data_IF_834803797188
#
_entry.id   IF_834803797188
#
_cell.length_a   1.000
_cell.length_b   1.000
_cell.length_c   1.000
_cell.angle_alpha   90.00
_cell.angle_beta   90.00
_cell.angle_gamma   90.00
#
_symmetry.space_group_name_H-M   'P 1'
#
loop_
_entity.id
_entity.type
_entity.pdbx_description
1 polymer ?
#
# COMPACT_ATOMS: atom_id res chain seq x y z
N UNK A 1 27.67 -19.59 -46.74
CA UNK A 1 28.81 -19.30 -46.02
C UNK A 1 28.99 -19.22 -44.65
N UNK A 2 29.76 -20.14 -44.10
CA UNK A 2 29.95 -19.93 -42.75
C UNK A 2 29.35 -19.63 -41.62
N UNK A 3 28.39 -20.31 -40.61
CA UNK A 3 29.31 -21.27 -39.34
C UNK A 3 30.32 -20.89 -39.21
N UNK A 4 30.04 -21.22 -37.56
CA UNK A 4 30.50 -21.37 -36.04
C UNK A 4 29.67 -20.47 -35.48
N UNK A 5 28.73 -21.73 -34.61
CA UNK A 5 29.16 -23.25 -33.47
C UNK A 5 29.93 -22.62 -32.32
N UNK A 6 29.15 -23.32 -30.92
CA UNK A 6 29.95 -24.13 -29.98
C UNK A 6 30.29 -22.66 -28.87
N UNK A 7 30.07 -23.17 -27.40
CA UNK A 7 29.62 -24.26 -26.43
C UNK A 7 28.39 -23.73 -25.63
N UNK A 8 27.30 -24.73 -25.63
CA UNK A 8 27.83 -25.38 -24.41
C UNK A 8 28.25 -25.24 -22.82
N UNK A 9 27.74 -25.51 -21.59
CA UNK A 9 28.31 -26.69 -20.70
C UNK A 9 26.88 -26.85 -19.85
N UNK A 10 26.29 -27.79 -19.24
CA UNK A 10 25.38 -28.38 -18.78
C UNK A 10 25.75 -28.65 -17.20
N UNK A 11 25.00 -27.86 -16.39
CA UNK A 11 25.40 -28.60 -15.16
C UNK A 11 23.63 -29.08 -14.18
N UNK A 12 23.13 -30.64 -14.15
CA UNK A 12 22.31 -31.11 -13.37
C UNK A 12 22.66 -31.22 -12.61
N UNK A 13 22.18 -31.40 -10.73
CA UNK A 13 22.47 -32.47 -10.05
C UNK A 13 21.29 -32.60 -9.34
N UNK A 14 20.25 -33.36 -9.39
CA UNK A 14 18.85 -33.51 -8.07
C UNK A 14 19.70 -33.84 -6.84
N UNK A 15 19.15 -33.43 -6.08
CA UNK A 15 19.27 -34.56 -4.32
C UNK A 15 18.27 -34.22 -3.74
N UNK A 16 16.99 -35.45 -3.48
CA UNK A 16 16.28 -35.87 -2.70
C UNK A 16 17.18 -36.51 -1.55
N UNK A 17 16.59 -35.84 -0.10
CA UNK A 17 17.07 -36.46 0.73
C UNK A 17 15.74 -36.48 1.32
N UNK A 18 15.38 -38.13 1.79
CA UNK A 18 14.40 -39.04 2.56
C UNK A 18 14.96 -39.36 4.21
N UNK A 19 13.84 -38.85 4.61
CA UNK A 19 13.88 -39.75 6.08
C UNK A 19 14.82 -41.05 6.93
N UNK A 20 15.26 -40.88 8.19
CA UNK A 20 13.74 -41.53 9.12
C UNK A 20 14.03 -41.41 10.82
N UNK A 21 13.25 -41.83 11.38
CA UNK A 21 12.84 -42.29 12.96
C UNK A 21 13.83 -41.96 13.94
N UNK A 22 13.89 -42.21 14.80
CA UNK A 22 12.91 -42.33 16.24
C UNK A 22 14.05 -41.79 17.69
N UNK A 23 12.85 -41.66 18.48
CA UNK A 23 13.00 -42.35 19.86
C UNK A 23 12.86 -41.76 21.62
N UNK A 24 11.37 -42.11 22.24
CA UNK A 24 11.46 -42.39 23.43
C UNK A 24 11.47 -40.47 24.23
N UNK A 25 10.06 -40.91 25.21
CA UNK A 25 9.35 -40.08 26.39
C UNK A 25 10.65 -40.46 27.66
N UNK A 26 10.84 -39.66 28.55
CA UNK A 26 9.64 -40.36 29.67
C UNK A 26 8.88 -38.78 30.43
N UNK A 27 7.76 -39.46 30.95
CA UNK A 27 6.77 -38.85 31.49
C UNK A 27 7.01 -37.85 33.30
N UNK A 28 6.95 -36.72 33.04
CA UNK A 28 6.38 -35.97 34.53
C UNK A 28 5.33 -34.72 33.81
N UNK A 29 3.85 -35.31 35.22
CA UNK A 29 3.14 -34.28 35.30
C UNK A 29 2.78 -34.25 36.41
N UNK A 30 1.94 -32.96 37.11
CA UNK A 30 1.66 -31.86 37.17
C UNK A 30 2.24 -31.18 37.90
N UNK A 31 1.95 -29.29 37.27
CA UNK A 31 2.35 -28.53 38.81
C UNK A 31 1.29 -27.29 37.98
N UNK A 32 -0.06 -27.17 38.34
CA UNK A 32 -0.30 -26.28 38.35
C UNK A 32 0.04 -25.09 38.77
N UNK A 33 0.27 -23.57 37.95
CA UNK A 33 0.19 -22.56 38.31
C UNK A 33 0.17 -21.85 37.22
N UNK A 34 -1.08 -21.14 37.97
CA UNK A 34 -1.94 -19.62 36.19
C UNK A 34 -0.85 -18.99 36.70
N UNK A 35 -0.51 -18.39 35.79
CA UNK A 35 0.06 -17.18 35.84
C UNK A 35 -0.22 -16.20 34.10
N UNK A 36 -1.39 -15.84 34.11
CA UNK A 36 -1.41 -15.01 32.98
C UNK A 36 -0.64 -14.58 32.15
N UNK A 37 -0.26 -15.10 30.93
CA UNK A 37 0.32 -14.53 30.30
C UNK A 37 0.10 -13.20 29.90
N UNK A 38 0.97 -12.05 29.18
CA UNK A 38 0.84 -11.08 28.71
C UNK A 38 -0.34 -11.32 27.46
N UNK A 39 -1.87 -10.86 28.06
CA UNK A 39 -2.70 -11.21 26.63
C UNK A 39 -1.91 -10.13 25.23
N UNK A 40 -1.71 -10.78 24.26
CA UNK A 40 -1.63 -10.17 23.23
C UNK A 40 -2.56 -8.97 23.17
N UNK A 41 -2.05 -7.84 23.31
CA UNK A 41 -2.40 -6.58 23.27
C UNK A 41 -2.59 -6.45 21.68
N UNK A 42 -4.36 -7.03 20.97
CA UNK A 42 -4.87 -6.82 20.16
C UNK A 42 -5.24 -5.21 19.73
N UNK A 43 -3.75 -4.15 19.37
CA UNK A 43 -4.16 -3.01 18.73
C UNK A 43 -4.43 -3.12 18.14
N UNK A 44 -5.98 -3.17 17.64
CA UNK A 44 -7.17 -3.18 16.61
C UNK A 44 -6.01 -2.27 15.97
N UNK A 45 -5.03 -2.89 14.20
CA UNK A 45 -4.53 -1.66 13.71
C UNK A 45 -5.56 -0.39 13.41
N UNK A 46 -5.88 0.41 13.51
CA UNK A 46 -6.34 1.63 13.42
C UNK A 46 -6.55 1.21 12.02
N UNK A 47 -7.42 1.15 11.42
CA UNK A 47 -7.74 1.64 10.04
C UNK A 47 -7.29 2.45 9.29
N UNK A 48 -6.40 2.38 8.13
CA UNK A 48 -6.00 3.64 7.28
C UNK A 48 -7.31 4.53 7.14
N UNK A 49 -7.31 5.68 7.52
CA UNK A 49 -8.51 6.63 6.69
C UNK A 49 -7.64 7.65 5.62
N UNK A 50 -8.33 8.28 4.95
CA UNK A 50 -8.24 8.63 3.63
C UNK A 50 -9.28 10.18 3.37
N UNK A 51 -8.64 11.14 2.59
CA UNK A 51 -9.54 12.09 2.12
C UNK A 51 -10.16 11.26 0.95
N UNK A 52 -11.74 11.45 0.99
CA UNK A 52 -12.73 10.74 -0.51
C UNK A 52 -13.40 11.78 -0.96
N UNK A 53 -12.71 12.28 -2.37
CA UNK A 53 -13.55 12.90 -3.17
C UNK A 53 -13.38 12.54 -4.58
N UNK A 54 -14.18 13.51 -5.14
CA UNK A 54 -14.28 13.71 -6.75
C UNK A 54 -14.41 14.81 -6.94
N UNK A 55 -13.94 15.34 -8.52
CA UNK A 55 -13.69 16.50 -8.98
C UNK A 55 -14.28 17.83 -8.78
N UNK A 56 -15.78 17.70 -8.57
CA UNK A 56 -16.54 18.08 -7.67
C UNK A 56 -16.82 18.67 -6.50
N UNK A 57 -15.77 17.83 -5.71
CA UNK A 57 -16.13 18.19 -3.76
C UNK A 57 -15.00 17.75 -3.41
N UNK A 58 -13.59 17.75 -4.35
CA UNK A 58 -12.05 17.98 -3.77
C UNK A 58 -11.61 19.46 -3.10
N UNK A 59 -12.67 20.19 -3.26
CA UNK A 59 -12.23 21.18 -1.85
C UNK A 59 -12.36 21.28 -1.10
N UNK A 60 -13.63 20.21 -0.80
CA UNK A 60 -13.81 20.36 0.88
C UNK A 60 -13.32 18.82 1.71
N UNK A 61 -12.74 19.12 3.18
CA UNK A 61 -12.21 17.73 3.38
C UNK A 61 -12.70 16.86 4.20
N UNK A 62 -13.39 16.07 3.08
CA UNK A 62 -14.02 15.03 3.44
C UNK A 62 -13.42 13.63 3.66
N UNK A 63 -13.80 12.99 4.90
CA UNK A 63 -12.51 11.80 5.23
C UNK A 63 -13.26 10.58 4.98
N UNK A 64 -12.83 9.66 4.86
CA UNK A 64 -13.68 8.13 4.95
C UNK A 64 -12.66 7.12 5.79
N UNK A 65 -12.84 6.25 6.75
CA UNK A 65 -12.06 5.17 6.92
C UNK A 65 -12.29 3.98 5.47
N UNK A 66 -11.10 3.53 5.44
CA UNK A 66 -10.60 2.61 4.15
C UNK A 66 -11.45 1.24 4.68
N UNK A 67 -11.93 0.44 3.51
CA UNK A 67 -11.88 -1.05 3.76
C UNK A 67 -10.51 -1.91 4.35
N UNK A 68 -10.87 -2.66 4.76
CA UNK A 68 -9.95 -4.06 5.17
C UNK A 68 -8.92 -3.89 4.46
N UNK A 69 -9.20 -4.35 3.03
CA UNK A 69 -8.31 -4.65 1.50
C UNK A 69 -7.32 -3.69 1.34
N UNK A 70 -8.02 -2.26 1.95
CA UNK A 70 -7.11 -0.75 1.23
C UNK A 70 -6.38 -0.19 2.34
N UNK A 71 -4.95 -0.30 1.61
CA UNK A 71 -3.92 -0.10 2.67
C UNK A 71 -3.00 1.31 1.79
N UNK A 72 -3.64 2.00 1.33
CA UNK A 72 -2.72 2.92 0.64
C UNK A 72 -4.52 4.08 0.07
N UNK A 73 -3.48 5.54 0.58
CA UNK A 73 -4.33 6.45 -0.13
C UNK A 73 -3.94 6.95 -1.46
N UNK A 74 -4.66 7.50 -2.34
CA UNK A 74 -4.18 8.01 -3.18
C UNK A 74 -4.77 9.52 -3.57
N UNK A 75 -3.94 10.05 -5.11
CA UNK A 75 -4.75 11.69 -4.97
C UNK A 75 -4.09 11.67 -6.35
N UNK A 76 -5.18 12.35 -7.20
CA UNK A 76 -4.42 12.86 -8.72
C UNK A 76 -5.05 13.83 -8.70
N UNK A 77 -4.00 14.59 -9.07
CA UNK A 77 -4.17 16.21 -9.45
C UNK A 77 -2.89 16.76 -10.51
N UNK A 78 -3.32 18.03 -11.17
CA UNK A 78 -2.64 18.76 -11.97
C UNK A 78 -2.47 19.77 -11.29
N UNK A 79 -1.13 20.21 -12.21
CA UNK A 79 -0.92 21.82 -11.92
C UNK A 79 -2.30 22.37 -12.52
N UNK A 80 -2.67 23.95 -12.22
CA UNK A 80 -2.91 25.13 -12.90
C UNK A 80 -2.95 25.81 -13.36
N UNK A 81 -2.50 25.97 -15.01
CA UNK A 81 -1.94 26.36 -15.99
C UNK A 81 -2.25 27.97 -16.09
N UNK A 82 -1.75 28.59 -15.96
CA UNK A 82 -1.72 30.68 -16.06
C UNK A 82 -2.38 30.36 -14.32
N UNK A 83 -2.19 29.84 -13.24
CA UNK A 83 -2.61 30.10 -12.14
C UNK A 83 -1.66 31.57 -11.88
N UNK A 84 -2.91 33.03 -11.36
CA UNK A 84 -2.19 34.13 -10.73
C UNK A 84 -2.07 34.00 -9.04
N UNK A 85 -2.62 33.17 -8.19
CA UNK A 85 -2.11 33.66 -6.89
C UNK A 85 -3.67 33.90 -6.46
N UNK A 86 -4.53 33.82 -7.28
CA UNK A 86 -6.30 34.36 -6.62
C UNK A 86 -6.56 33.29 -5.84
N UNK A 87 -7.15 33.74 -4.49
CA UNK A 87 -7.47 32.80 -3.52
C UNK A 87 -8.55 32.47 -4.01
N UNK A 88 -8.70 30.89 -3.93
CA UNK A 88 -10.00 30.05 -3.94
C UNK A 88 -10.11 29.91 -2.56
N UNK A 89 -11.53 30.79 -2.02
CA UNK A 89 -12.07 30.93 -0.15
C UNK A 89 -12.74 29.52 -0.35
N UNK A 90 -12.90 28.59 -1.03
CA UNK A 90 -13.95 27.54 -0.98
C UNK A 90 -13.03 26.41 -0.58
N UNK A 91 -11.74 26.02 -1.11
CA UNK A 91 -10.57 25.30 -0.89
C UNK A 91 -10.10 25.26 0.26
N UNK A 92 -10.92 23.96 1.26
CA UNK A 92 -10.43 24.33 3.03
C UNK A 92 -9.41 23.25 2.89
N UNK A 93 -8.73 22.87 1.62
CA UNK A 93 -6.98 22.10 1.71
C UNK A 93 -6.08 23.51 2.28
N UNK A 94 -6.01 24.17 1.16
CA UNK A 94 -5.95 25.56 1.00
C UNK A 94 -5.81 26.32 -0.13
N UNK A 95 -6.13 27.83 0.36
CA UNK A 95 -6.78 28.70 -0.78
C UNK A 95 -5.74 29.01 -1.84
N UNK A 96 -4.54 28.83 -1.52
CA UNK A 96 -3.99 29.13 -2.83
C UNK A 96 -2.98 28.27 -3.34
N UNK A 97 -3.89 27.29 -3.19
CA UNK A 97 -3.48 25.72 -4.22
C UNK A 97 -3.46 25.81 -5.30
N UNK A 98 -2.60 25.60 -5.88
CA UNK A 98 -1.89 25.87 -7.27
C UNK A 98 -1.96 24.51 -8.66
N UNK A 99 -3.00 23.46 -7.87
CA UNK A 99 -3.12 22.23 -8.37
C UNK A 99 -4.61 21.82 -8.53
N UNK A 100 -5.38 21.31 -9.04
CA UNK A 100 -6.44 21.35 -9.80
C UNK A 100 -6.30 19.51 -9.04
N UNK A 101 -7.36 19.45 -7.76
CA UNK A 101 -7.08 17.66 -7.25
C UNK A 101 -8.91 17.09 -8.18
N UNK A 102 -8.36 16.30 -8.89
CA UNK A 102 -9.42 15.59 -9.67
C UNK A 102 -10.27 14.18 -8.71
N UNK A 103 -9.17 13.54 -7.61
CA UNK A 103 -9.52 12.16 -6.94
C UNK A 103 -8.84 12.29 -5.89
N UNK A 104 -9.31 11.79 -4.64
CA UNK A 104 -8.88 11.01 -3.34
C UNK A 104 -9.86 10.12 -3.32
N UNK A 105 -8.82 9.16 -2.97
CA UNK A 105 -9.38 7.65 -2.03
C UNK A 105 -8.45 6.74 -1.36
N UNK A 106 -9.58 5.92 -0.91
CA UNK A 106 -8.88 4.53 -0.50
C UNK A 106 -8.38 4.11 -1.32
N UNK A 107 -7.23 2.72 -1.55
CA UNK A 107 -6.70 1.87 -3.12
C UNK A 107 -6.01 1.27 -2.27
N UNK A 108 -5.44 0.25 -3.01
CA UNK A 108 -4.49 -0.72 -2.74
C UNK A 108 -3.29 -0.59 -3.42
N UNK A 109 -2.66 -0.68 -2.88
CA UNK A 109 -1.20 -0.52 -3.39
C UNK A 109 -0.47 -1.00 -4.50
N UNK A 110 -1.48 -1.93 -5.38
CA UNK A 110 -1.06 -2.40 -6.42
C UNK A 110 -1.83 -1.68 -7.37
N UNK A 111 -3.43 -1.58 -7.10
CA UNK A 111 -4.23 -0.06 -7.69
C UNK A 111 -2.98 1.62 -7.98
N UNK A 112 -2.76 2.21 -7.27
CA UNK A 112 -2.07 2.98 -6.86
C UNK A 112 -0.83 2.64 -8.17
N UNK A 113 0.24 1.63 -7.93
CA UNK A 113 1.11 1.53 -8.67
C UNK A 113 0.37 1.19 -10.23
N UNK A 114 -0.81 0.47 -10.58
CA UNK A 114 -1.25 0.84 -11.99
C UNK A 114 -1.31 1.76 -12.05
N UNK A 115 -2.02 2.71 -11.67
CA UNK A 115 -2.15 4.14 -11.78
C UNK A 115 -1.11 5.00 -12.31
N UNK A 116 -0.32 4.81 -11.14
CA UNK A 116 1.33 5.56 -11.36
C UNK A 116 1.67 5.55 -12.84
N UNK A 117 1.44 3.68 -13.24
CA UNK A 117 2.14 3.46 -14.70
C UNK A 117 1.04 3.94 -15.59
N UNK A 118 -0.14 4.27 -15.70
CA UNK A 118 -0.99 4.94 -16.70
C UNK A 118 0.02 6.05 -17.38
N UNK A 119 -0.29 6.19 -18.66
CA UNK A 119 0.61 6.94 -19.51
C UNK A 119 -0.24 8.44 -19.55
N UNK A 120 -1.34 8.87 -19.21
CA UNK A 120 -2.32 9.97 -18.98
C UNK A 120 -2.28 10.14 -17.94
N UNK A 121 -2.34 9.62 -16.66
CA UNK A 121 -2.23 9.65 -15.06
C UNK A 121 -1.35 9.93 -14.44
N UNK A 122 -0.47 9.02 -15.03
CA UNK A 122 0.65 8.45 -13.84
C UNK A 122 1.58 9.46 -13.34
N UNK A 123 1.85 10.56 -13.83
CA UNK A 123 2.54 11.63 -13.64
C UNK A 123 2.05 12.24 -12.40
N UNK A 124 0.07 12.11 -12.52
CA UNK A 124 -0.73 13.02 -11.79
C UNK A 124 -0.70 12.77 -10.55
N UNK A 125 -0.84 11.05 -10.54
CA UNK A 125 -0.81 10.40 -9.06
C UNK A 125 -0.02 10.15 -8.05
N UNK A 126 -0.25 10.57 -6.82
CA UNK A 126 0.40 10.69 -5.76
C UNK A 126 -0.51 9.62 -4.72
N UNK A 127 0.91 8.32 -3.83
CA UNK A 127 0.12 7.65 -3.30
C UNK A 127 1.08 7.65 -2.06
N UNK A 128 0.18 7.12 -0.40
CA UNK A 128 0.72 7.09 0.26
C UNK A 128 0.26 6.10 1.90
N UNK A 129 0.45 5.73 2.39
CA UNK A 129 -0.18 4.51 3.09
C UNK A 129 -0.30 5.69 5.60
N UNK A 130 -0.11 6.37 5.16
CA UNK A 130 -0.53 7.24 6.26
C UNK A 130 -2.18 8.14 6.51
N UNK A 131 -2.89 8.07 7.81
CA UNK A 131 -3.73 8.36 7.46
C UNK A 131 -3.96 10.10 7.24
N UNK A 132 -4.81 10.19 6.24
CA UNK A 132 -5.05 11.45 5.35
C UNK A 132 -3.62 12.04 4.22
N UNK A 133 -2.84 11.34 4.39
CA UNK A 133 -2.26 11.77 3.88
C UNK A 133 -1.72 12.11 2.51
N UNK A 134 -3.39 12.18 2.00
CA UNK A 134 -3.53 12.46 0.64
C UNK A 134 -4.62 13.74 0.50
N UNK A 135 -3.85 14.52 1.60
CA UNK A 135 -4.50 15.72 1.51
C UNK A 135 -4.07 16.61 0.46
#
# INVERSE_FOLDING_TARGET
MKLILLCLVIVTLQLQGTNPETTKSPDTKPAITKRSGPNPTTTKRAGLECYDCNIRTCKKKHSAPCKSTEDTCMRISRKIVGYDGTPDRENEFNPTMNVLVWERKCTTAADCKKRQSDTRLGKMTSCCNKNLCNA
#
